data_IF_624219250995
#
_entry.id   IF_624219250995
#
_cell.length_a   1.000
_cell.length_b   1.000
_cell.length_c   1.000
_cell.angle_alpha   90.00
_cell.angle_beta   90.00
_cell.angle_gamma   90.00
#
_symmetry.space_group_name_H-M   'P 1'
#
loop_
_entity.id
_entity.type
_entity.pdbx_description
1 polymer ?
#
# COMPACT_ATOMS: atom_id res chain seq x y z
N UNK A 1 0.52 -16.44 17.03
CA UNK A 1 0.95 -17.34 15.60
C UNK A 1 2.75 -16.40 15.60
N UNK A 2 3.09 -17.23 15.64
CA UNK A 2 4.94 -17.25 16.02
C UNK A 2 5.09 -16.94 14.10
N UNK A 3 5.47 -15.54 13.92
CA UNK A 3 6.02 -15.41 12.58
C UNK A 3 7.51 -16.50 12.22
N UNK A 4 7.43 -17.28 12.22
CA UNK A 4 9.10 -17.81 11.30
C UNK A 4 9.66 -17.21 10.36
N UNK A 5 11.00 -16.89 10.87
CA UNK A 5 12.50 -16.47 10.00
C UNK A 5 11.84 -14.94 9.52
N UNK A 6 10.91 -14.23 10.38
CA UNK A 6 10.86 -12.62 10.01
C UNK A 6 12.18 -11.91 10.22
N UNK A 7 13.26 -11.91 10.11
CA UNK A 7 14.89 -11.78 10.02
C UNK A 7 15.11 -9.92 9.74
N UNK A 8 13.97 -9.25 9.59
CA UNK A 8 13.98 -8.17 9.30
C UNK A 8 13.93 -7.80 7.77
N UNK A 9 13.49 -6.19 7.61
CA UNK A 9 13.51 -5.97 6.68
C UNK A 9 13.91 -4.63 6.13
N UNK A 10 15.04 -4.45 5.18
CA UNK A 10 15.97 -3.07 4.92
C UNK A 10 15.57 -2.31 4.59
N UNK A 11 13.98 -1.78 4.78
CA UNK A 11 13.09 -0.93 4.54
C UNK A 11 12.38 -0.43 6.18
N UNK A 12 12.78 -1.03 6.75
CA UNK A 12 12.34 -1.10 8.16
C UNK A 12 13.79 -1.22 8.85
N UNK A 13 14.51 -1.38 8.73
CA UNK A 13 15.99 -1.20 9.43
C UNK A 13 16.59 0.28 9.24
N UNK A 14 16.57 0.11 8.41
CA UNK A 14 16.74 1.98 8.00
C UNK A 14 16.08 3.17 8.62
N UNK A 15 15.34 2.50 9.29
CA UNK A 15 14.26 3.41 10.19
C UNK A 15 14.82 3.92 11.61
N UNK A 16 14.60 4.91 12.02
CA UNK A 16 14.87 5.27 13.42
C UNK A 16 13.89 4.62 13.83
N UNK A 17 14.25 3.62 15.30
CA UNK A 17 12.99 2.78 15.99
C UNK A 17 12.22 3.72 16.66
N UNK A 18 11.00 3.35 17.04
CA UNK A 18 9.75 3.95 17.43
C UNK A 18 9.75 3.68 18.64
N UNK A 19 9.90 4.67 19.60
CA UNK A 19 9.99 4.76 21.00
C UNK A 19 8.40 4.77 21.87
N UNK A 20 7.10 5.47 21.20
CA UNK A 20 6.21 5.36 21.83
C UNK A 20 5.13 3.99 21.66
N UNK A 21 5.79 3.26 22.24
CA UNK A 21 4.84 1.65 21.56
C UNK A 21 3.72 1.46 22.62
N UNK A 22 2.33 1.37 22.22
CA UNK A 22 1.55 1.66 23.34
C UNK A 22 1.18 -0.37 23.28
N UNK A 23 0.40 -1.15 24.30
CA UNK A 23 0.13 -2.24 24.31
C UNK A 23 -0.96 -2.28 25.13
N UNK A 24 -2.10 -3.27 24.20
CA UNK A 24 -3.41 -2.80 24.85
C UNK A 24 -2.88 -3.88 26.81
N UNK A 25 -3.07 -2.80 27.88
CA UNK A 25 -3.36 -3.70 29.21
C UNK A 25 -4.42 -3.73 29.80
N UNK A 26 -5.80 -3.15 29.50
CA UNK A 26 -7.08 -3.46 30.39
C UNK A 26 -8.06 -3.46 28.94
N UNK A 27 -9.26 -3.29 29.69
CA UNK A 27 -10.71 -3.49 28.88
C UNK A 27 -11.06 -1.99 28.55
N UNK A 28 -11.29 -1.99 27.39
CA UNK A 28 -11.37 -0.52 26.73
C UNK A 28 -12.60 -0.43 25.79
N UNK A 29 -13.89 0.76 25.25
CA UNK A 29 -14.91 0.39 24.87
C UNK A 29 -14.29 1.64 24.07
N UNK A 30 -15.10 1.43 22.56
CA UNK A 30 -14.90 2.85 21.37
C UNK A 30 -16.08 2.04 20.26
N UNK A 31 -16.33 3.74 19.45
CA UNK A 31 -16.80 3.34 18.43
C UNK A 31 -16.71 2.27 17.32
N UNK A 32 -15.38 2.29 16.99
CA UNK A 32 -14.84 2.03 15.54
C UNK A 32 -13.81 1.33 16.60
N UNK A 33 -13.99 0.32 15.97
CA UNK A 33 -12.75 -0.91 16.51
C UNK A 33 -11.84 -0.76 14.90
N UNK A 34 -10.38 -1.14 14.72
CA UNK A 34 -10.15 -1.58 13.24
C UNK A 34 -8.69 -2.57 13.80
N UNK A 35 -9.03 -3.65 13.03
CA UNK A 35 -7.63 -4.76 13.26
C UNK A 35 -6.89 -5.09 12.39
N UNK A 36 -5.80 -4.62 12.62
CA UNK A 36 -4.47 -4.33 11.37
C UNK A 36 -4.09 -3.07 11.01
N UNK A 37 -2.85 -2.29 10.92
CA UNK A 37 -2.72 -0.97 11.33
C UNK A 37 -1.15 -1.22 10.16
N UNK A 38 -1.87 -1.78 9.14
CA UNK A 38 -0.91 -1.80 7.95
C UNK A 38 -2.20 -0.43 7.03
N UNK A 39 -1.29 -0.42 5.63
CA UNK A 39 -2.10 0.79 5.26
C UNK A 39 -3.25 1.04 4.63
N UNK A 40 -4.47 -0.04 4.87
CA UNK A 40 -5.62 -0.08 5.09
C UNK A 40 -6.02 0.51 6.24
N UNK A 41 -5.50 -0.48 7.07
CA UNK A 41 -6.04 0.13 8.80
C UNK A 41 -5.71 1.87 9.49
N UNK A 42 -4.82 1.83 8.22
CA UNK A 42 -3.91 3.31 9.10
C UNK A 42 -4.75 4.34 8.29
N UNK A 43 -5.11 3.87 6.99
CA UNK A 43 -6.33 5.13 5.95
C UNK A 43 -7.05 5.08 7.06
N UNK A 44 -8.07 4.17 7.05
CA UNK A 44 -9.44 4.04 7.84
C UNK A 44 -9.20 4.67 9.02
N UNK A 45 -8.34 4.31 9.85
CA UNK A 45 -8.24 5.06 10.79
C UNK A 45 -8.24 6.43 11.11
N UNK A 46 -7.42 6.93 10.03
CA UNK A 46 -7.14 8.50 9.85
C UNK A 46 -8.49 8.83 9.21
N UNK A 47 -8.93 8.75 8.09
CA UNK A 47 -9.87 8.59 7.81
C UNK A 47 -11.59 8.86 8.49
N UNK A 48 -11.50 8.29 9.22
CA UNK A 48 -12.89 7.81 10.89
C UNK A 48 -12.28 8.83 11.91
N UNK A 49 -11.28 9.39 12.58
CA UNK A 49 -11.11 10.03 13.11
C UNK A 49 -11.14 11.45 12.81
N UNK A 50 -10.66 11.81 11.37
CA UNK A 50 -11.33 12.78 10.70
C UNK A 50 -12.75 13.28 10.22
N UNK A 51 -13.31 12.14 10.09
CA UNK A 51 -15.34 12.39 9.97
C UNK A 51 -15.89 12.31 10.91
N UNK A 52 -15.76 11.87 12.58
CA UNK A 52 -15.93 11.56 13.68
C UNK A 52 -15.64 11.96 14.47
N UNK A 53 -14.35 13.37 14.20
CA UNK A 53 -13.84 13.76 15.41
C UNK A 53 -14.37 13.46 16.87
N UNK A 54 -15.28 13.43 17.31
CA UNK A 54 -16.13 13.33 18.57
C UNK A 54 -16.47 11.40 19.13
N UNK A 55 -15.85 11.00 18.46
CA UNK A 55 -15.79 9.54 18.34
C UNK A 55 -14.53 8.42 18.70
N UNK A 56 -14.50 7.80 19.77
CA UNK A 56 -13.07 7.13 20.25
C UNK A 56 -13.17 6.16 18.83
N UNK A 57 -11.97 6.20 18.38
CA UNK A 57 -11.14 5.10 17.45
C UNK A 57 -10.53 3.99 17.99
N UNK A 58 -10.21 2.77 17.88
CA UNK A 58 -9.17 2.33 18.52
C UNK A 58 -8.93 1.23 17.02
N UNK A 59 -7.41 1.13 16.67
CA UNK A 59 -6.50 0.73 15.87
C UNK A 59 -5.85 -0.16 16.50
N UNK A 60 -5.64 -1.48 16.63
CA UNK A 60 -5.09 -2.45 16.83
C UNK A 60 -4.59 -3.27 15.66
N UNK A 61 -2.78 -3.66 16.03
CA UNK A 61 -1.98 -4.86 15.27
C UNK A 61 -1.66 -5.74 16.38
N UNK A 62 -1.38 -6.69 15.90
CA UNK A 62 -1.06 -7.61 16.28
C UNK A 62 1.08 -7.90 16.54
N UNK A 63 1.77 -6.84 15.77
CA UNK A 63 2.56 -6.43 16.02
C UNK A 63 3.42 -4.98 16.36
N UNK A 64 4.12 -4.60 15.96
CA UNK A 64 4.75 -3.78 15.31
C UNK A 64 3.78 -2.65 14.18
N UNK A 65 3.13 -1.52 14.18
CA UNK A 65 2.09 -1.19 13.20
C UNK A 65 3.05 -0.58 12.02
N UNK A 66 2.33 -1.22 11.02
CA UNK A 66 3.44 -1.18 9.39
C UNK A 66 4.10 -2.01 9.23
N UNK A 67 4.63 -2.58 10.06
CA UNK A 67 5.60 -3.73 9.83
C UNK A 67 5.60 -4.99 8.89
N UNK A 68 4.29 -5.22 8.78
CA UNK A 68 3.97 -6.51 7.85
C UNK A 68 4.10 -5.85 6.78
N UNK A 69 3.05 -6.59 5.83
CA UNK A 69 2.60 -6.55 4.21
C UNK A 69 3.45 -4.91 3.59
N UNK A 70 2.77 -3.89 4.34
CA UNK A 70 2.97 -2.30 4.00
C UNK A 70 4.11 -1.80 3.79
N UNK A 71 4.97 -2.16 4.86
CA UNK A 71 6.78 -1.71 4.68
C UNK A 71 7.52 -2.65 3.72
N UNK A 72 6.96 -4.26 3.71
CA UNK A 72 7.68 -5.49 3.26
C UNK A 72 7.37 -5.47 1.75
N UNK A 73 7.21 -4.28 1.07
CA UNK A 73 7.02 -4.45 -0.49
C UNK A 73 8.00 -3.65 -1.23
N UNK A 74 8.03 -3.87 -2.76
CA UNK A 74 9.13 -3.03 -3.43
C UNK A 74 8.74 -1.93 -3.31
N UNK A 75 8.20 -0.77 -2.83
CA UNK A 75 7.79 0.33 -2.82
C UNK A 75 7.59 0.52 -4.21
N UNK A 76 7.23 -0.07 -4.95
CA UNK A 76 6.70 0.41 -6.54
C UNK A 76 5.12 0.52 -6.72
N UNK A 77 4.58 1.38 -6.67
CA UNK A 77 3.05 1.95 -7.15
C UNK A 77 3.47 2.22 -8.57
N UNK A 78 2.13 1.38 -8.98
CA UNK A 78 1.75 1.14 -10.02
C UNK A 78 0.24 1.49 -10.58
N UNK A 79 -0.01 2.58 -11.66
CA UNK A 79 -0.87 3.41 -12.22
C UNK A 79 -1.91 1.67 -13.40
N UNK A 80 -1.18 0.84 -13.19
CA UNK A 80 -1.95 -0.48 -14.45
C UNK A 80 -1.17 -1.80 -13.81
N UNK A 81 -1.79 -2.98 -14.30
CA UNK A 81 -1.38 -4.37 -13.88
C UNK A 81 -0.74 -4.89 -15.69
N UNK A 82 -0.30 -4.27 -16.21
CA UNK A 82 0.53 -4.22 -17.63
C UNK A 82 0.73 -5.98 -17.93
N UNK A 83 0.89 -6.70 -17.01
CA UNK A 83 1.40 -8.14 -17.26
C UNK A 83 0.61 -8.76 -18.24
N UNK A 84 -0.68 -8.69 -18.20
CA UNK A 84 -2.05 -9.89 -18.73
C UNK A 84 -1.61 -9.84 -20.31
N UNK A 85 -0.88 -9.04 -20.98
CA UNK A 85 -1.31 -9.31 -22.46
C UNK A 85 -2.67 -9.26 -22.92
N UNK A 86 -2.80 -7.37 -23.52
CA UNK A 86 -3.72 -7.36 -24.20
C UNK A 86 -5.00 -8.25 -25.25
N UNK A 87 -5.29 -9.28 -25.23
CA UNK A 87 -6.18 -9.98 -26.19
C UNK A 87 -7.03 -9.66 -26.70
N UNK A 88 -8.21 -8.95 -25.85
CA UNK A 88 -9.11 -8.78 -26.38
C UNK A 88 -9.83 -7.24 -25.84
N UNK A 89 -10.81 -6.86 -27.04
CA UNK A 89 -11.32 -5.30 -26.02
C UNK A 89 -12.30 -5.34 -25.57
N UNK A 90 -12.40 -6.43 -25.05
CA UNK A 90 -13.41 -6.63 -23.38
C UNK A 90 -12.33 -6.47 -22.15
N UNK A 91 -10.92 -6.41 -22.23
CA UNK A 91 -10.07 -6.44 -21.54
C UNK A 91 -9.41 -5.02 -21.63
N UNK A 92 -9.35 -4.29 -23.02
CA UNK A 92 -9.33 -3.05 -22.67
C UNK A 92 -10.28 -2.09 -22.39
N UNK A 93 -11.31 -2.34 -22.28
CA UNK A 93 -12.73 -1.64 -21.54
C UNK A 93 -12.52 -1.66 -19.92
N UNK A 94 -11.62 -3.16 -19.24
CA UNK A 94 -11.65 -3.41 -17.86
C UNK A 94 -10.01 -2.54 -17.55
N UNK A 95 -9.39 -2.88 -18.36
CA UNK A 95 -8.42 -2.02 -18.24
C UNK A 95 -8.10 -0.71 -17.67
N UNK A 96 -9.09 0.34 -18.85
CA UNK A 96 -9.05 1.65 -18.38
C UNK A 96 -10.10 2.40 -17.09
N UNK A 97 -10.97 1.09 -16.80
CA UNK A 97 -11.66 1.22 -15.41
C UNK A 97 -11.02 0.88 -14.31
N UNK A 98 -9.65 -0.22 -13.98
CA UNK A 98 -8.71 -0.64 -13.72
C UNK A 98 -7.61 0.82 -12.91
N UNK A 99 -7.08 1.21 -14.38
CA UNK A 99 -6.43 2.13 -14.24
C UNK A 99 -6.56 3.69 -13.64
N UNK A 100 -8.20 4.07 -13.98
CA UNK A 100 -8.93 5.28 -13.40
C UNK A 100 -9.03 4.68 -11.85
N UNK A 101 -9.26 3.51 -10.89
CA UNK A 101 -8.90 3.29 -9.93
C UNK A 101 -7.45 3.56 -9.48
N UNK A 102 -6.63 3.23 -9.77
CA UNK A 102 -5.12 3.02 -9.66
C UNK A 102 -4.58 4.25 -9.91
N UNK A 103 -4.74 5.24 -10.30
CA UNK A 103 -4.58 6.48 -10.52
C UNK A 103 -5.25 7.60 -9.59
N UNK A 104 -6.67 7.36 -9.15
CA UNK A 104 -7.11 7.92 -7.66
C UNK A 104 -6.70 7.34 -6.69
N UNK A 105 -5.76 6.15 -6.63
CA UNK A 105 -5.14 5.47 -5.30
C UNK A 105 -3.57 6.40 -5.21
N UNK A 106 -3.44 6.57 -5.92
CA UNK A 106 -1.76 7.21 -6.45
C UNK A 106 -1.78 8.23 -6.02
N UNK A 107 -3.34 9.20 -6.85
CA UNK A 107 -3.33 10.59 -6.32
C UNK A 107 -3.46 11.12 -4.67
N UNK A 108 -4.07 10.27 -4.24
CA UNK A 108 -4.60 10.15 -2.74
C UNK A 108 -3.40 9.85 -1.74
N UNK A 109 -2.56 9.10 -2.24
CA UNK A 109 -0.94 9.12 -1.92
C UNK A 109 -0.48 10.33 -2.20
N UNK A 110 -0.35 11.09 -3.32
CA UNK A 110 0.20 12.13 -3.49
C UNK A 110 -0.07 13.40 -2.90
N UNK A 111 -1.35 13.38 -2.79
CA UNK A 111 -2.33 14.36 -1.92
C UNK A 111 -1.66 14.32 -0.17
N UNK A 112 -1.75 12.88 0.38
CA UNK A 112 -1.09 12.68 1.65
C UNK A 112 -0.11 13.59 1.51
N UNK A 113 1.12 12.73 0.89
CA UNK A 113 2.52 13.31 1.17
C UNK A 113 2.93 14.58 0.96
N UNK A 114 1.83 15.54 0.40
CA UNK A 114 2.50 17.05 -0.20
C UNK A 114 1.71 17.22 0.90
N UNK A 115 0.11 17.30 1.65
CA UNK A 115 -0.51 17.52 3.00
C UNK A 115 0.67 17.63 3.86
N UNK A 116 1.14 16.59 4.19
CA UNK A 116 2.36 16.44 5.51
C UNK A 116 3.41 16.44 5.57
N UNK A 117 3.60 16.97 4.17
CA UNK A 117 5.47 17.14 3.63
C UNK A 117 6.17 16.03 4.05
N UNK A 118 5.52 14.61 3.72
CA UNK A 118 6.18 13.41 4.07
C UNK A 118 7.59 13.18 3.05
N UNK A 119 8.70 13.05 3.84
CA UNK A 119 9.82 12.75 2.57
C UNK A 119 10.11 10.71 3.03
N UNK A 120 9.39 10.68 1.75
CA UNK A 120 9.19 9.15 1.30
C UNK A 120 10.00 8.27 0.16
N UNK A 121 10.80 9.13 -0.04
CA UNK A 121 11.84 9.01 -1.57
C UNK A 121 11.04 8.88 -2.57
N UNK A 122 9.23 9.99 -2.89
CA UNK A 122 8.87 9.58 -3.61
C UNK A 122 9.48 9.73 -5.31
N UNK A 123 9.54 9.14 -6.29
CA UNK A 123 10.38 9.36 -7.29
C UNK A 123 9.35 8.46 -8.73
N UNK A 124 8.98 9.32 -9.68
CA UNK A 124 8.00 9.08 -10.26
C UNK A 124 9.09 9.07 -11.36
N UNK A 125 9.58 7.76 -12.12
CA UNK A 125 10.61 6.95 -12.69
C UNK A 125 10.01 6.38 -13.37
N UNK A 126 8.48 6.16 -13.95
CA UNK A 126 7.95 5.28 -15.20
C UNK A 126 8.14 3.72 -14.64
N UNK A 127 7.70 2.90 -15.64
CA UNK A 127 8.04 1.82 -15.89
C UNK A 127 8.56 1.84 -17.66
N UNK A 128 9.91 0.87 -17.22
CA UNK A 128 10.26 -0.16 -18.57
C UNK A 128 9.80 -1.58 -18.46
N UNK A 129 9.02 -2.04 -20.14
CA UNK A 129 9.18 -3.17 -20.12
C UNK A 129 9.93 -3.81 -21.27
N UNK A 130 11.21 -3.88 -20.93
CA UNK A 130 12.77 -4.01 -21.52
C UNK A 130 13.06 -5.60 -22.15
N UNK A 131 13.59 -5.46 -23.42
CA UNK A 131 14.00 -7.05 -23.77
C UNK A 131 15.02 -6.94 -24.37
N UNK A 132 16.21 -7.73 -23.91
CA UNK A 132 17.40 -7.87 -24.61
C UNK A 132 17.36 -8.83 -25.88
N UNK A 133 16.28 -9.37 -26.25
CA UNK A 133 15.49 -9.79 -27.28
C UNK A 133 14.87 -9.48 -28.30
N UNK A 134 16.11 -8.71 -29.54
CA UNK A 134 14.88 -8.29 -30.52
C UNK A 134 14.36 -9.31 -31.18
N UNK A 135 13.57 -10.27 -31.07
CA UNK A 135 12.24 -10.88 -31.07
C UNK A 135 11.17 -10.07 -30.94
N UNK A 136 11.44 -9.91 -29.69
CA UNK A 136 10.29 -9.24 -28.53
C UNK A 136 9.85 -7.83 -29.21
N UNK A 137 10.49 -7.05 -30.37
CA UNK A 137 10.39 -5.97 -30.94
C UNK A 137 8.59 -5.76 -31.28
N UNK A 138 8.42 -7.16 -32.07
CA UNK A 138 6.68 -7.25 -32.42
C UNK A 138 5.86 -7.06 -31.77
N UNK A 139 6.46 -7.90 -30.10
CA UNK A 139 4.72 -7.89 -29.21
C UNK A 139 5.33 -6.37 -28.36
N UNK A 140 6.52 -5.97 -28.15
CA UNK A 140 5.84 -3.99 -27.46
C UNK A 140 6.05 -3.56 -28.42
N UNK A 141 6.05 -3.62 -29.99
CA UNK A 141 5.29 -2.76 -31.15
C UNK A 141 4.10 -2.60 -30.76
N UNK A 142 3.47 -3.58 -30.72
CA UNK A 142 1.90 -4.09 -30.74
C UNK A 142 1.03 -3.72 -29.65
N UNK A 143 1.83 -3.63 -28.71
CA UNK A 143 1.77 -2.80 -27.05
C UNK A 143 1.37 -1.98 -27.28
N UNK A 144 3.01 -0.86 -27.88
CA UNK A 144 2.25 0.51 -27.63
C UNK A 144 1.43 0.82 -28.71
N UNK A 145 1.39 0.20 -30.28
CA UNK A 145 -0.25 0.23 -30.96
C UNK A 145 -1.21 0.72 -29.82
N UNK A 146 -1.62 -0.45 -28.99
CA UNK A 146 -2.56 -0.69 -28.31
C UNK A 146 -2.54 0.32 -27.42
N UNK A 147 -1.63 0.94 -26.63
CA UNK A 147 -1.49 1.95 -25.82
C UNK A 147 -1.66 3.20 -26.31
N UNK A 148 -1.71 3.44 -27.52
CA UNK A 148 -1.74 4.31 -28.15
C UNK A 148 -3.33 4.77 -28.79
N UNK A 149 -4.29 3.35 -28.76
CA UNK A 149 -5.27 3.17 -29.07
C UNK A 149 -6.34 3.93 -28.03
N UNK A 150 -5.81 3.95 -26.72
CA UNK A 150 -6.13 4.23 -25.22
C UNK A 150 -6.01 5.17 -25.18
N UNK A 151 -5.27 6.01 -25.49
CA UNK A 151 -4.54 7.68 -25.38
C UNK A 151 -3.72 7.39 -24.11
N UNK A 152 -2.69 6.43 -24.36
CA UNK A 152 -2.18 6.15 -22.94
C UNK A 152 -0.61 6.95 -23.57
N UNK A 153 0.20 7.94 -22.41
CA UNK A 153 1.26 8.12 -22.59
C UNK A 153 2.34 7.27 -23.15
N UNK A 154 3.11 7.20 -23.61
CA UNK A 154 3.92 5.96 -23.72
C UNK A 154 5.27 6.19 -24.78
N UNK A 155 6.47 5.59 -24.90
CA UNK A 155 7.29 5.51 -26.10
C UNK A 155 8.15 4.42 -26.08
N UNK A 156 8.55 4.22 -27.17
CA UNK A 156 8.67 2.93 -27.75
C UNK A 156 10.41 3.35 -27.56
N UNK A 157 11.85 2.86 -27.04
CA UNK A 157 12.91 3.31 -26.63
C UNK A 157 14.09 2.06 -27.30
N UNK A 158 15.04 2.71 -27.64
CA UNK A 158 16.01 1.50 -28.60
C UNK A 158 17.39 1.61 -27.89
N UNK A 159 18.53 0.66 -28.07
CA UNK A 159 19.24 0.24 -27.24
C UNK A 159 20.20 1.47 -26.83
N UNK A 160 20.72 2.75 -27.46
CA UNK A 160 21.20 3.87 -27.50
C UNK A 160 20.72 4.72 -26.29
N UNK A 161 19.10 5.21 -26.30
CA UNK A 161 18.61 5.70 -25.63
C UNK A 161 18.75 4.68 -24.02
N UNK A 162 18.08 3.70 -23.93
CA UNK A 162 18.11 2.44 -23.38
C UNK A 162 18.94 2.64 -22.10
N UNK A 163 20.43 2.62 -22.97
CA UNK A 163 21.88 2.61 -22.37
C UNK A 163 22.05 3.88 -21.63
N UNK A 164 21.03 5.20 -21.87
CA UNK A 164 21.55 6.48 -21.37
C UNK A 164 20.50 6.28 -20.04
N UNK A 165 19.55 5.93 -20.47
CA UNK A 165 18.10 5.70 -18.90
C UNK A 165 18.46 4.64 -18.14
N UNK A 166 18.95 3.44 -18.12
CA UNK A 166 19.07 2.47 -17.49
C UNK A 166 20.84 2.01 -16.78
N UNK A 167 21.14 2.80 -17.83
CA UNK A 167 22.69 2.98 -17.05
C UNK A 167 23.47 1.19 -17.98
N UNK A 168 23.08 0.59 -18.43
CA UNK A 168 23.34 -1.18 -19.16
C UNK A 168 22.97 -0.88 -20.45
N UNK A 169 23.81 -1.44 -20.81
CA UNK A 169 23.83 -2.10 -22.58
C UNK A 169 23.37 -2.91 -22.93
N UNK A 170 22.61 -3.82 -21.61
CA UNK A 170 21.73 -5.39 -21.92
C UNK A 170 20.94 -5.52 -22.95
N UNK A 171 20.00 -4.15 -22.69
CA UNK A 171 18.42 -4.35 -23.10
C UNK A 171 18.53 -3.63 -24.67
N UNK A 172 17.68 -3.70 -25.82
CA UNK A 172 17.42 -3.85 -27.15
C UNK A 172 16.69 -2.60 -27.46
N UNK A 173 15.76 -3.06 -27.14
CA UNK A 173 14.08 -2.17 -27.05
C UNK A 173 13.55 -2.01 -25.72
N UNK A 174 12.62 -1.13 -25.38
CA UNK A 174 11.75 -1.33 -24.18
C UNK A 174 10.28 -0.53 -24.70
N UNK A 175 9.57 -0.50 -23.89
CA UNK A 175 8.05 0.53 -24.07
C UNK A 175 8.52 1.25 -22.47
N UNK A 176 8.46 2.07 -22.51
CA UNK A 176 8.50 3.20 -21.90
C UNK A 176 7.05 3.67 -21.03
N UNK A 177 6.26 4.00 -20.35
CA UNK A 177 5.28 4.29 -19.53
C UNK A 177 5.31 5.21 -18.53
N UNK A 178 4.51 6.28 -18.35
CA UNK A 178 4.81 6.89 -17.18
C UNK A 178 4.05 6.63 -15.81
N UNK A 179 3.64 6.30 -16.06
CA UNK A 179 2.63 5.36 -14.42
C UNK A 179 2.80 4.85 -13.43
N UNK A 180 4.87 4.75 -13.13
CA UNK A 180 5.45 3.86 -12.61
C UNK A 180 6.13 4.68 -11.56
N UNK A 181 6.17 4.37 -9.70
CA UNK A 181 6.65 5.75 -9.00
C UNK A 181 7.19 4.84 -8.09
N UNK A 182 8.27 4.63 -7.93
CA UNK A 182 9.54 4.32 -6.55
C UNK A 182 9.10 5.08 -5.25
N UNK A 183 9.07 4.59 -3.84
CA UNK A 183 9.06 5.11 -2.96
C UNK A 183 9.44 4.62 -1.65
N UNK A 184 9.65 4.87 -0.63
CA UNK A 184 10.29 4.41 0.58
C UNK A 184 8.85 3.77 1.37
N UNK A 185 8.67 2.28 1.04
CA UNK A 185 7.36 2.01 2.00
C UNK A 185 7.32 2.10 3.72
N UNK A 186 8.17 2.35 4.20
CA UNK A 186 8.18 2.02 5.50
C UNK A 186 8.13 4.05 5.94
N UNK A 187 9.24 4.24 5.21
CA UNK A 187 8.14 6.17 5.45
C UNK A 187 7.37 6.48 5.48
N UNK A 188 6.87 5.95 4.29
CA UNK A 188 5.09 6.26 3.77
C UNK A 188 4.34 6.12 5.52
N UNK A 189 4.80 4.40 5.66
CA UNK A 189 4.15 3.75 7.03
C UNK A 189 4.15 4.84 7.98
N UNK A 190 5.39 5.16 8.65
CA UNK A 190 5.76 5.93 9.60
C UNK A 190 5.49 7.25 9.61
N UNK A 191 4.98 8.18 8.93
CA UNK A 191 4.17 9.30 8.51
C UNK A 191 2.72 8.64 8.35
N UNK A 192 2.13 7.36 7.98
CA UNK A 192 0.98 7.53 8.21
C UNK A 192 0.78 7.32 9.42
N UNK A 193 1.32 6.84 10.46
CA UNK A 193 0.89 6.67 12.11
C UNK A 193 0.88 7.94 12.70
N UNK A 194 2.03 8.68 12.06
CA UNK A 194 2.50 10.12 13.07
C UNK A 194 1.60 10.90 12.81
N UNK A 195 0.74 11.12 11.74
CA UNK A 195 -0.45 11.81 11.23
C UNK A 195 -2.11 11.50 11.85
N UNK A 196 -1.89 10.27 12.85
CA UNK A 196 -3.41 9.52 13.40
C UNK A 196 -3.99 10.72 14.26
N UNK A 197 -5.10 10.87 13.95
CA UNK A 197 -6.06 12.32 14.95
C UNK A 197 -6.46 11.83 16.44
N UNK A 198 -6.39 12.45 17.46
CA UNK A 198 -5.87 12.50 18.89
C UNK A 198 -7.58 11.54 18.98
N UNK A 199 -8.16 11.69 18.61
CA UNK A 199 -9.22 10.84 18.80
C UNK A 199 -9.29 9.17 18.66
N UNK A 200 -8.07 8.80 17.73
CA UNK A 200 -7.26 7.57 17.35
C UNK A 200 -6.42 6.73 18.49
N UNK A 201 -6.60 6.00 18.69
CA UNK A 201 -5.72 5.28 19.83
C UNK A 201 -4.95 3.38 19.19
N UNK A 202 -3.79 3.70 19.00
CA UNK A 202 -2.83 2.93 18.30
C UNK A 202 -2.54 1.66 19.49
N UNK A 203 -3.18 0.52 19.28
CA UNK A 203 -2.34 -0.44 19.95
C UNK A 203 -1.69 -1.66 19.35
N UNK A 204 -0.28 -1.41 19.79
CA UNK A 204 0.71 -2.33 19.21
C UNK A 204 0.80 -4.06 20.07
N UNK A 205 1.24 -4.89 19.04
CA UNK A 205 1.58 -6.53 20.04
C UNK A 205 0.35 -6.74 20.47
N UNK A 206 -0.77 -6.65 19.86
CA UNK A 206 -2.10 -6.60 20.24
C UNK A 206 -3.05 -7.55 19.74
N UNK A 207 -2.31 -8.75 20.02
CA UNK A 207 -2.97 -9.91 19.03
C UNK A 207 -4.24 -10.44 19.59
N UNK A 208 -5.28 -10.29 18.03
CA UNK A 208 -6.66 -10.47 18.58
C UNK A 208 -6.86 -11.90 18.58
N UNK A 209 -7.49 -12.55 19.90
CA UNK A 209 -7.39 -14.19 20.27
C UNK A 209 -8.69 -14.08 19.57
N UNK A 210 -10.23 -13.55 19.66
CA UNK A 210 -11.43 -13.91 19.93
C UNK A 210 -12.35 -12.89 19.47
N UNK A 211 -13.32 -13.14 18.74
CA UNK A 211 -14.39 -11.91 18.73
C UNK A 211 -16.23 -13.08 18.71
N UNK A 212 -16.81 -11.92 19.44
CA UNK A 212 -18.06 -12.06 19.05
C UNK A 212 -19.30 -11.19 19.45
N UNK A 213 -19.98 -11.10 18.43
CA UNK A 213 -21.33 -10.10 18.27
C UNK A 213 -22.50 -10.29 19.51
N UNK A 214 -23.23 -9.35 20.25
CA UNK A 214 -23.98 -9.95 20.83
C UNK A 214 -25.16 -8.48 20.83
N UNK A 215 -26.13 -8.64 20.10
CA UNK A 215 -26.88 -7.77 19.65
C UNK A 215 -25.82 -6.49 18.97
N UNK A 216 -25.92 -5.61 19.48
CA UNK A 216 -25.19 -4.27 19.13
C UNK A 216 -23.37 -4.11 19.34
N UNK A 217 -23.27 -4.90 20.10
CA UNK A 217 -22.16 -4.90 20.94
C UNK A 217 -21.24 -6.38 20.70
N UNK A 218 -19.68 -5.72 19.81
CA UNK A 218 -19.31 -6.64 19.43
C UNK A 218 -17.92 -6.71 20.29
N UNK A 219 -17.43 -8.05 20.72
CA UNK A 219 -16.76 -7.99 21.92
C UNK A 219 -15.76 -8.70 21.43
N UNK A 220 -14.06 -7.94 21.09
CA UNK A 220 -12.95 -8.27 21.14
C UNK A 220 -12.07 -8.72 22.25
N UNK A 221 -11.49 -9.77 22.07
CA UNK A 221 -10.88 -10.81 23.31
C UNK A 221 -9.23 -10.53 22.45
N UNK A 222 -8.36 -9.93 23.41
CA UNK A 222 -6.82 -10.02 23.45
C UNK A 222 -6.25 -10.56 24.85
N UNK A 223 -4.82 -10.65 24.65
CA UNK A 223 -4.07 -11.47 25.67
C UNK A 223 -4.54 -10.88 27.37
N UNK A 224 -3.93 -9.38 27.20
CA UNK A 224 -3.89 -8.66 28.08
C UNK A 224 -5.37 -7.77 28.38
N UNK A 225 -6.63 -7.86 27.79
CA UNK A 225 -7.70 -6.92 27.87
C UNK A 225 -8.61 -7.71 26.99
N UNK A 226 -9.72 -6.82 26.86
CA UNK A 226 -11.01 -6.84 26.04
C UNK A 226 -11.37 -5.77 25.54
N UNK A 227 -11.75 -4.86 24.20
CA UNK A 227 -12.56 -4.17 23.64
C UNK A 227 -13.98 -4.78 22.91
N UNK A 228 -14.59 -3.28 23.61
CA UNK A 228 -16.16 -3.60 23.25
C UNK A 228 -16.44 -2.68 21.96
N UNK A 229 -17.09 -2.67 21.28
CA UNK A 229 -17.35 -1.48 20.11
C UNK A 229 -18.46 -2.14 19.17
N UNK A 230 -19.16 -0.95 18.27
CA UNK A 230 -20.12 -1.26 18.05
C UNK A 230 -19.79 -1.50 16.49
N UNK A 231 -18.71 -0.89 15.95
CA UNK A 231 -18.65 -1.14 14.54
C UNK A 231 -16.81 -1.83 14.32
N UNK A 232 -16.65 -2.50 13.87
CA UNK A 232 -15.37 -3.13 12.96
C UNK A 232 -14.94 -3.51 12.14
N UNK A 233 -13.60 -3.22 11.45
CA UNK A 233 -13.29 -3.34 10.28
C UNK A 233 -11.87 -4.07 10.20
N UNK A 234 -11.98 -4.94 9.54
CA UNK A 234 -10.56 -6.22 9.62
C UNK A 234 -9.88 -5.86 8.42
N UNK A 235 -8.72 -5.09 8.68
CA UNK A 235 -7.65 -4.77 7.80
C UNK A 235 -6.48 -5.41 7.63
N UNK A 236 -6.47 -6.78 8.19
CA UNK A 236 -5.52 -8.23 8.45
C UNK A 236 -4.98 -8.55 7.17
N UNK A 237 -5.45 -8.65 6.03
CA UNK A 237 -5.25 -9.16 4.42
C UNK A 237 -5.71 -10.50 4.71
N UNK A 238 -4.56 -11.53 4.71
CA UNK A 238 -5.18 -12.88 4.09
C UNK A 238 -4.54 -13.79 5.87
N UNK A 239 -4.87 -12.97 6.77
CA UNK A 239 -4.58 -13.30 8.38
C UNK A 239 -6.04 -13.64 9.09
N UNK A 240 -6.95 -13.47 8.54
CA UNK A 240 -7.98 -13.22 9.22
C UNK A 240 -8.99 -14.81 8.73
N UNK A 241 -8.99 -15.65 9.71
CA UNK A 241 -9.04 -17.25 9.81
C UNK A 241 -10.70 -17.06 9.98
#
# INVERSE_FOLDING_TARGET
MEIHNDKGCSWINDLIPRTNIKTLQSNEDCEWLIIGAGYTGLSAARKLGQLYPNQKIILVDAQLAGEGGSSRNSGYLVDTTLNDGFTSNKELNNYRQKTDIYDLGINAIKKFINQYQVDCDWNECGKFFASSKIEDKKVLSNFSKTLSKLDFDHSLLYKDELSKRLGTSFYNIALHTKGGILLHPGKLVRAMIDVLTNNVVLYENSYLLNWSKNKDVISCKFKEGKINTKKIIFATNGFLK
#
